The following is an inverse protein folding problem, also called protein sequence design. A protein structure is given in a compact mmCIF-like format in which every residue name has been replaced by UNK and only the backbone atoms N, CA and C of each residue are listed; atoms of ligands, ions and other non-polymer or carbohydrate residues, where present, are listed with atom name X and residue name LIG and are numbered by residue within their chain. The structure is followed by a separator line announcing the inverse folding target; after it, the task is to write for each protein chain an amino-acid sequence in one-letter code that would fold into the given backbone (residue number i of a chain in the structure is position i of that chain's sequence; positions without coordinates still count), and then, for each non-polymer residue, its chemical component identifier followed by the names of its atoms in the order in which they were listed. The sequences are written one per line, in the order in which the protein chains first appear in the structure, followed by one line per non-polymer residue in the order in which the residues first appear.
data_IF_813162372435
#
_entry.id   IF_813162372435
#
_cell.length_a   1.000
_cell.length_b   1.000
_cell.length_c   1.000
_cell.angle_alpha   90.00
_cell.angle_beta   90.00
_cell.angle_gamma   90.00
#
_symmetry.space_group_name_H-M   'P 1'
#
loop_
_entity.id
_entity.type
_entity.pdbx_description
1 polymer ?
#
# COMPACT_ATOMS: atom_id res chain seq x y z
N UNK A 1 3.17 5.07 -20.76
CA UNK A 1 3.35 5.23 -19.34
C UNK A 1 3.80 3.72 -18.78
N UNK A 2 5.22 3.24 -18.28
CA UNK A 2 5.31 2.04 -17.89
C UNK A 2 5.00 1.37 -16.48
N UNK A 3 5.08 0.53 -16.25
CA UNK A 3 4.43 -0.22 -15.00
C UNK A 3 5.17 0.38 -13.69
N UNK A 4 6.25 0.68 -13.04
CA UNK A 4 6.20 1.54 -12.41
C UNK A 4 4.93 2.73 -11.96
N UNK A 5 5.31 3.52 -13.06
CA UNK A 5 4.42 4.65 -13.09
C UNK A 5 2.76 4.47 -13.13
N UNK A 6 2.86 3.08 -13.38
CA UNK A 6 1.31 2.64 -13.53
C UNK A 6 0.53 2.06 -12.23
N UNK A 7 1.60 1.64 -11.58
CA UNK A 7 1.64 1.26 -10.01
C UNK A 7 1.62 2.59 -9.29
N UNK A 8 2.24 3.73 -9.34
CA UNK A 8 2.54 5.24 -8.45
C UNK A 8 0.93 5.29 -8.76
N UNK A 9 0.29 5.40 -10.22
CA UNK A 9 -0.16 6.43 -10.58
C UNK A 9 -2.06 5.59 -10.04
N UNK A 10 -1.83 4.48 -9.82
CA UNK A 10 -2.86 3.47 -9.30
C UNK A 10 -2.86 4.09 -7.49
N UNK A 11 -1.84 4.16 -6.67
CA UNK A 11 -1.51 4.08 -5.60
C UNK A 11 -1.87 5.47 -4.95
N UNK A 12 -1.66 6.66 -6.23
CA UNK A 12 -2.23 8.07 -5.22
C UNK A 12 -3.67 8.11 -5.57
N UNK A 13 -4.38 6.92 -6.55
CA UNK A 13 -5.74 7.15 -6.39
C UNK A 13 -6.42 6.79 -4.66
N UNK A 14 -5.49 6.12 -3.88
CA UNK A 14 -6.00 5.04 -2.80
C UNK A 14 -6.52 6.43 -2.07
N UNK A 15 -7.64 6.79 -1.26
CA UNK A 15 -7.80 8.09 -0.55
C UNK A 15 -7.07 7.42 1.39
N UNK A 16 -7.50 8.73 2.16
CA UNK A 16 -6.65 9.01 2.77
C UNK A 16 -7.90 8.15 4.22
N UNK A 17 -7.52 7.31 4.78
CA UNK A 17 -8.01 6.46 5.82
C UNK A 17 -8.25 4.87 4.84
N UNK A 18 -8.08 4.54 3.87
CA UNK A 18 -7.75 3.23 3.40
C UNK A 18 -6.25 2.72 2.68
N UNK A 19 -6.73 1.25 2.85
CA UNK A 19 -5.22 0.75 2.55
C UNK A 19 -5.69 -0.16 0.89
N UNK A 20 -4.68 -0.22 0.23
CA UNK A 20 -5.01 -1.60 -0.54
C UNK A 20 -4.22 -2.72 -0.47
N UNK A 21 -4.23 -3.48 -0.91
CA UNK A 21 -3.05 -4.84 -1.23
C UNK A 21 -2.03 -4.44 -2.33
N UNK A 22 -1.08 -5.43 -2.16
CA UNK A 22 -0.13 -5.45 -3.92
C UNK A 22 -0.86 -6.19 -4.73
N UNK A 23 -1.75 -7.01 -4.05
CA UNK A 23 -2.68 -8.16 -5.08
C UNK A 23 -4.02 -7.65 -5.66
N UNK A 24 -4.48 -6.34 -4.78
CA UNK A 24 -5.51 -5.64 -5.31
C UNK A 24 -4.56 -4.41 -6.95
N UNK A 25 -3.84 -4.05 -6.26
CA UNK A 25 -2.62 -3.15 -7.50
C UNK A 25 -2.37 -3.89 -9.02
N UNK A 26 -1.94 -5.29 -8.42
CA UNK A 26 -1.34 -5.84 -9.44
C UNK A 26 -3.05 -6.47 -10.15
N UNK A 27 -4.21 -7.14 -9.62
CA UNK A 27 -5.44 -7.32 -10.60
C UNK A 27 -5.63 -6.09 -11.19
N UNK A 28 -5.63 -4.78 -10.69
CA UNK A 28 -5.84 -3.78 -11.42
C UNK A 28 -5.20 -3.45 -12.18
N UNK A 29 -3.77 -3.71 -12.65
CA UNK A 29 -3.07 -3.69 -13.52
C UNK A 29 -2.81 -4.81 -14.86
N UNK A 30 -4.55 -6.07 -14.79
CA UNK A 30 -4.20 -6.77 -15.31
C UNK A 30 -3.08 -7.94 -15.19
N UNK A 31 -2.45 -8.26 -13.86
CA UNK A 31 -1.41 -9.03 -13.48
C UNK A 31 -1.44 -10.11 -12.30
N UNK A 32 -0.72 -10.82 -12.42
CA UNK A 32 -0.43 -11.72 -10.63
C UNK A 32 0.35 -11.35 -10.59
N UNK A 33 1.24 -10.61 -10.49
CA UNK A 33 3.15 -10.12 -10.22
C UNK A 33 2.59 -8.82 -8.80
N UNK A 34 2.39 -9.29 -7.61
CA UNK A 34 2.03 -8.76 -6.67
C UNK A 34 3.87 -8.58 -6.24
N UNK A 35 4.93 -8.83 -6.79
CA UNK A 35 6.44 -8.99 -6.07
C UNK A 35 6.59 -7.81 -6.66
N UNK A 36 6.56 -7.96 -8.41
CA UNK A 36 6.71 -6.55 -8.87
C UNK A 36 6.36 -5.27 -8.47
N UNK A 37 5.19 -5.20 -8.23
CA UNK A 37 4.94 -4.09 -7.20
C UNK A 37 5.48 -3.67 -6.04
N UNK A 38 5.72 -4.78 -5.49
CA UNK A 38 6.62 -3.93 -4.18
C UNK A 38 7.67 -3.81 -4.68
N UNK A 39 8.72 -4.33 -5.98
CA UNK A 39 9.56 -3.42 -6.49
C UNK A 39 9.58 -2.18 -6.57
N UNK A 40 8.41 -1.96 -7.40
CA UNK A 40 8.09 -0.97 -7.98
C UNK A 40 8.42 0.29 -6.62
N UNK A 41 7.62 0.12 -6.02
CA UNK A 41 7.17 0.97 -4.45
C UNK A 41 8.39 1.02 -3.67
N UNK A 42 9.59 -0.18 -3.92
CA UNK A 42 10.49 -0.02 -3.26
C UNK A 42 11.47 1.34 -3.79
N UNK A 43 11.24 0.98 -5.49
CA UNK A 43 11.93 1.70 -6.24
C UNK A 43 11.27 3.38 -6.42
N UNK A 44 10.46 3.59 -5.43
CA UNK A 44 9.79 5.23 -5.28
C UNK A 44 11.19 5.82 -5.12
N UNK A 45 10.60 7.34 -5.76
CA UNK A 45 12.03 7.95 -5.55
C UNK A 45 11.91 8.61 -4.17
N UNK A 46 12.48 9.12 -3.16
CA UNK A 46 12.67 9.62 -1.94
C UNK A 46 12.27 11.23 -1.94
N UNK A 47 11.03 11.16 -1.66
CA UNK A 47 10.49 12.51 -2.23
C UNK A 47 9.24 12.17 -2.59
N UNK A 48 8.47 11.27 -3.30
CA UNK A 48 7.65 11.31 -4.26
C UNK A 48 6.43 11.65 -3.52
N UNK A 49 4.99 11.98 -3.79
CA UNK A 49 3.55 11.95 -3.66
C UNK A 49 3.18 11.44 -3.40
N UNK A 50 3.61 9.37 -3.95
CA UNK A 50 2.68 8.60 -4.00
C UNK A 50 3.11 7.66 -2.25
N UNK A 51 1.12 7.41 -1.96
CA UNK A 51 1.26 7.30 -0.70
C UNK A 51 1.24 5.91 -0.85
N UNK A 52 2.66 5.35 -0.57
CA UNK A 52 3.08 4.04 -0.63
C UNK A 52 2.62 3.23 0.91
N UNK A 53 2.95 3.93 2.21
CA UNK A 53 2.60 3.02 3.06
C UNK A 53 0.95 2.92 3.39
N UNK A 54 -0.09 3.23 2.25
CA UNK A 54 -1.74 2.66 1.86
C UNK A 54 -1.27 1.44 1.70
N UNK A 55 -0.43 0.81 0.91
CA UNK A 55 -0.28 -0.53 0.51
C UNK A 55 0.37 -1.68 1.58
N UNK A 56 -0.65 -2.75 1.94
CA UNK A 56 -0.38 -3.47 2.73
C UNK A 56 -0.31 -4.96 2.14
N UNK A 57 0.29 -5.98 2.99
CA UNK A 57 0.03 -7.21 2.24
C UNK A 57 -1.32 -7.83 2.61
N UNK A 58 -1.78 -9.14 1.75
CA UNK A 58 -3.07 -9.77 1.14
C UNK A 58 -3.48 -9.32 2.56
N UNK A 59 -3.57 -9.96 4.00
CA UNK A 59 -3.60 -10.55 5.19
C UNK A 59 -4.05 -9.09 5.87
N UNK A 60 -3.32 -7.64 5.33
CA UNK A 60 -3.52 -6.32 6.30
C UNK A 60 -2.16 -6.03 7.08
N UNK A 61 -1.38 -7.29 7.04
CA UNK A 61 -0.03 -7.08 7.67
C UNK A 61 0.88 -5.75 6.83
N UNK A 62 1.83 -5.14 8.21
CA UNK A 62 2.78 -3.98 7.98
C UNK A 62 3.64 -4.70 6.78
N UNK A 63 4.38 -3.79 6.02
CA UNK A 63 5.75 -4.14 5.57
C UNK A 63 6.69 -4.24 6.35
N UNK A 64 7.58 -5.62 7.33
CA UNK A 64 8.89 -5.21 7.58
C UNK A 64 9.81 -4.24 6.90
N UNK A 65 10.17 -4.44 6.00
CA UNK A 65 10.80 -3.53 5.26
C UNK A 65 10.36 -2.73 3.91
N UNK A 66 9.81 -1.71 4.98
CA UNK A 66 9.39 -0.92 4.12
C UNK A 66 10.21 0.17 4.36
N UNK A 67 10.34 0.78 3.07
CA UNK A 67 11.85 1.36 2.27
C UNK A 67 11.60 2.85 3.47
N UNK A 68 10.60 3.47 3.86
CA UNK A 68 10.76 4.47 4.56
C UNK A 68 10.45 4.80 5.88
N UNK A 69 11.51 3.70 6.37
CA UNK A 69 11.81 3.63 8.16
C UNK A 69 10.70 2.22 8.25
N UNK A 70 10.84 1.58 8.27
CA UNK A 70 10.43 0.36 8.64
C UNK A 70 8.82 0.38 8.74
N UNK A 71 7.83 -0.93 9.59
CA UNK A 71 6.43 -1.20 9.99
C UNK A 71 6.23 -0.34 11.11
N UNK A 72 7.20 0.14 11.77
CA UNK A 72 6.85 1.44 12.69
C UNK A 72 6.20 3.14 12.08
N UNK A 73 7.28 3.18 11.48
CA UNK A 73 6.74 4.59 10.18
C UNK A 73 5.46 3.94 9.49
N UNK A 74 5.48 3.28 8.59
CA UNK A 74 3.68 2.65 8.14
C UNK A 74 2.57 3.15 8.96
N UNK A 75 2.80 2.43 10.23
CA UNK A 75 2.22 2.21 11.44
C UNK A 75 1.48 3.30 11.54
N UNK A 76 2.77 4.90 12.11
CA UNK A 76 1.83 5.57 12.28
C UNK A 76 1.05 6.85 11.14
N UNK A 77 1.75 6.31 10.08
CA UNK A 77 0.90 7.44 8.95
C UNK A 77 -0.18 6.63 8.73
N UNK A 78 -0.63 5.48 8.89
CA UNK A 78 -1.83 4.86 8.39
C UNK A 78 -2.86 5.05 10.46
N UNK A 79 -2.61 5.76 10.89
CA UNK A 79 -2.84 5.91 12.41
C UNK A 79 -3.50 7.11 12.43
N UNK A 80 -2.52 8.06 11.73
CA UNK A 80 -2.65 9.16 11.35
C UNK A 80 -3.67 9.60 10.37
N UNK A 81 -4.26 8.70 9.64
CA UNK A 81 -4.65 8.89 8.55
C UNK A 81 -6.57 8.21 8.52
N UNK A 82 -6.44 7.86 10.10
CA UNK A 82 -8.06 7.26 10.77
C UNK A 82 -7.90 5.89 10.36
N UNK A 83 -6.77 5.09 10.14
CA UNK A 83 -6.38 3.77 9.83
C UNK A 83 -6.95 2.80 11.30
N UNK A 84 -7.68 1.53 11.40
CA UNK A 84 -8.27 0.82 12.14
C UNK A 84 -7.27 -0.37 11.85
N UNK A 85 -6.91 -0.67 13.25
CA UNK A 85 -5.96 -2.62 13.35
C UNK A 85 -6.40 -2.87 14.03
N UNK A 86 -6.70 -4.53 13.85
CA UNK A 86 -6.92 -5.61 14.66
C UNK A 86 -5.69 -5.47 16.25
N UNK A 87 -6.55 -6.61 16.90
CA UNK A 87 -5.59 -6.60 17.69
C UNK A 87 -3.89 -7.38 17.76
N UNK A 88 -3.81 -8.23 16.35
CA UNK A 88 -2.52 -8.63 16.12
C UNK A 88 -1.49 -7.52 15.24
N UNK A 89 -2.31 -6.25 15.37
CA UNK A 89 -1.56 -4.99 14.51
C UNK A 89 -1.59 -5.04 12.52
N UNK A 90 -2.89 -6.08 12.63
CA UNK A 90 -3.36 -6.04 11.13
C UNK A 90 -4.30 -4.98 10.63
N UNK A 91 -4.29 -4.04 9.80
CA UNK A 91 -5.32 -3.36 9.48
C UNK A 91 -6.42 -4.18 9.31
N UNK A 92 -7.75 -4.00 9.88
CA UNK A 92 -8.99 -3.82 9.67
C UNK A 92 -9.71 -3.92 7.93
N UNK A 93 -9.32 -4.52 7.21
CA UNK A 93 -9.41 -4.42 5.54
C UNK A 93 -10.99 -5.00 5.45
N UNK A 94 -11.71 -5.15 6.18
CA UNK A 94 -12.97 -5.33 6.05
C UNK A 94 -13.57 -3.21 6.33
N UNK A 95 -12.79 -2.85 6.67
CA UNK A 95 -13.31 -1.33 7.22
C UNK A 95 -12.77 -0.44 5.91
N UNK A 96 -11.65 -0.71 5.85
CA UNK A 96 -10.20 -0.06 5.47
C UNK A 96 -10.12 -0.39 3.70
N UNK A 97 -10.59 -1.53 3.84
CA UNK A 97 -9.79 -1.98 2.19
C UNK A 97 -10.51 -1.27 0.52
N UNK A 98 -9.56 -1.09 0.21
CA UNK A 98 -9.67 0.10 -1.44
C UNK A 98 -9.44 -0.59 -2.44
N UNK A 99 -10.53 -0.94 -3.04
CA UNK A 99 -10.44 -1.88 -4.71
C UNK A 99 -10.61 -0.95 -5.72
N UNK A 100 -10.02 -0.94 -6.55
CA UNK A 100 -9.72 -0.52 -8.08
C UNK A 100 -10.63 -0.90 -8.50
N UNK A 101 -11.84 -0.35 -8.94
CA UNK A 101 -13.07 -1.32 -9.88
C UNK A 101 -13.31 0.18 -11.15
#
# INVERSE_FOLDING_TARGET
MNFFEQVYSLVRKIPKGFVTTYGEIARALGTRDARRVGHALHANPSGSLTPCHRVVTIDGKLSESYAFGGSIEQYGKLIAEGVTFREDRQVDLKKHLFRFD
#
